data_IF_150036001748
#
_entry.id   IF_150036001748
#
_cell.length_a   1.000
_cell.length_b   1.000
_cell.length_c   1.000
_cell.angle_alpha   90.00
_cell.angle_beta   90.00
_cell.angle_gamma   90.00
#
_symmetry.space_group_name_H-M   'P 1'
#
loop_
_entity.id
_entity.type
_entity.pdbx_description
1 polymer ?
#
# COMPACT_ATOMS: atom_id res chain seq x y z
N UNK A 1 21.62 3.29 13.62
CA UNK A 1 20.80 4.22 13.85
C UNK A 1 20.19 3.26 15.31
N UNK A 2 20.26 4.16 16.52
CA UNK A 2 19.31 3.59 17.60
C UNK A 2 18.27 3.02 17.92
N UNK A 3 17.51 1.55 17.94
CA UNK A 3 15.92 1.95 18.05
C UNK A 3 15.98 2.10 19.17
N UNK A 4 15.02 2.43 20.05
CA UNK A 4 14.66 3.31 21.00
C UNK A 4 14.05 2.08 22.28
N UNK A 5 14.31 2.28 23.47
CA UNK A 5 14.40 1.17 24.16
C UNK A 5 13.05 0.86 24.69
N UNK A 6 12.06 1.96 24.50
CA UNK A 6 10.76 1.44 24.45
C UNK A 6 10.44 0.63 23.58
N UNK A 7 10.75 0.89 22.09
CA UNK A 7 10.58 -0.37 20.79
C UNK A 7 11.09 -1.44 20.93
N UNK A 8 12.40 -1.18 22.00
CA UNK A 8 12.96 -3.00 22.14
C UNK A 8 12.29 -3.68 22.97
N UNK A 9 11.54 -2.61 23.98
CA UNK A 9 10.54 -3.72 24.99
C UNK A 9 9.59 -4.30 24.67
N UNK A 10 8.70 -3.40 23.27
CA UNK A 10 7.54 -3.94 22.70
C UNK A 10 7.78 -4.40 22.21
N UNK A 11 9.12 -5.11 21.16
CA UNK A 11 9.46 -6.08 20.77
C UNK A 11 10.08 -7.25 21.14
N UNK A 12 10.59 -7.32 22.68
CA UNK A 12 10.45 -8.29 23.49
C UNK A 12 8.69 -8.93 24.02
N UNK A 13 8.18 -8.44 24.29
CA UNK A 13 6.56 -8.59 24.41
C UNK A 13 6.04 -8.94 23.60
N UNK A 14 6.09 -8.49 22.25
CA UNK A 14 5.65 -9.64 20.68
C UNK A 14 6.31 -10.82 20.79
N UNK A 15 7.70 -10.73 21.15
CA UNK A 15 8.26 -12.63 20.84
C UNK A 15 7.70 -12.91 21.95
N UNK A 16 7.35 -13.03 22.95
CA UNK A 16 6.54 -13.55 24.10
C UNK A 16 4.78 -13.51 23.97
N UNK A 17 4.50 -13.24 22.68
CA UNK A 17 3.39 -13.15 22.04
C UNK A 17 2.35 -12.73 23.43
N UNK A 18 2.48 -11.18 23.77
CA UNK A 18 1.34 -10.33 24.64
C UNK A 18 0.50 -9.80 23.82
N UNK A 19 -0.98 -9.94 24.11
CA UNK A 19 -1.93 -9.68 23.39
C UNK A 19 -1.98 -7.97 23.55
N UNK A 20 -1.57 -7.12 24.88
CA UNK A 20 -1.30 -5.74 24.90
C UNK A 20 -0.44 -4.87 23.66
N UNK A 21 0.48 -5.90 23.93
CA UNK A 21 2.07 -5.43 23.27
C UNK A 21 0.94 -5.31 21.84
N UNK A 22 0.79 -6.51 20.96
CA UNK A 22 0.46 -6.76 19.79
C UNK A 22 -0.79 -5.57 19.45
N UNK A 23 -1.72 -4.66 20.40
CA UNK A 23 -2.77 -3.94 20.15
C UNK A 23 -2.04 -2.61 20.22
N UNK A 24 -0.82 -2.42 20.91
CA UNK A 24 -0.23 -1.42 20.82
C UNK A 24 0.29 -1.00 19.62
N UNK A 25 1.16 -2.01 19.05
CA UNK A 25 1.50 -2.40 17.69
C UNK A 25 0.37 -1.86 16.33
N UNK A 26 -0.89 -2.35 16.86
CA UNK A 26 -1.58 -1.80 15.88
C UNK A 26 -2.07 -0.66 15.79
N UNK A 27 -2.05 -0.19 16.95
CA UNK A 27 -2.85 1.13 17.23
C UNK A 27 -1.41 1.98 16.36
N UNK A 28 -0.37 1.67 16.60
CA UNK A 28 0.75 2.80 16.41
C UNK A 28 0.79 2.77 15.31
N UNK A 29 0.37 1.77 13.92
CA UNK A 29 0.85 1.60 12.55
C UNK A 29 -0.32 1.34 12.01
N UNK A 30 -1.33 0.64 12.42
CA UNK A 30 -2.57 0.75 11.49
C UNK A 30 -2.94 2.03 10.49
N UNK A 31 -2.71 3.05 10.49
CA UNK A 31 -3.47 4.30 9.83
C UNK A 31 -2.45 3.93 8.45
N UNK A 32 -0.69 3.78 8.71
CA UNK A 32 -0.12 3.71 7.57
C UNK A 32 -0.19 2.53 6.83
N UNK A 33 -0.29 1.36 7.85
CA UNK A 33 0.05 0.13 7.11
C UNK A 33 -1.57 -0.13 6.10
N UNK A 34 -2.47 0.58 6.30
CA UNK A 34 -4.03 1.10 5.62
C UNK A 34 -3.41 1.95 4.25
N UNK A 35 -2.78 2.63 4.65
CA UNK A 35 -2.46 3.75 3.50
C UNK A 35 -2.25 3.12 2.34
N UNK A 36 -0.81 2.65 2.82
CA UNK A 36 -0.02 1.92 1.98
C UNK A 36 -1.03 0.56 0.70
N UNK A 37 -1.53 0.16 1.66
CA UNK A 37 -2.29 -1.17 1.36
C UNK A 37 -3.48 -0.25 0.27
N UNK A 38 -4.18 0.74 0.87
CA UNK A 38 -4.83 1.12 -0.39
C UNK A 38 -4.82 1.71 -1.58
N UNK A 39 -3.32 2.62 -1.24
CA UNK A 39 -3.04 3.24 -2.49
C UNK A 39 -2.35 2.39 -3.24
N UNK A 40 -1.86 1.26 -3.07
CA UNK A 40 -1.29 -0.04 -3.66
C UNK A 40 -2.27 -0.68 -4.39
N UNK A 41 -3.34 -1.32 -3.69
CA UNK A 41 -4.56 -1.58 -4.27
C UNK A 41 -5.98 -0.80 -5.06
N UNK A 42 -6.06 0.40 -4.63
CA UNK A 42 -7.28 1.28 -5.16
C UNK A 42 -8.57 0.56 -4.71
N UNK A 43 -8.72 -0.38 -4.10
CA UNK A 43 -9.81 -0.96 -3.41
C UNK A 43 -9.98 -0.87 -1.84
N UNK A 44 -10.90 -0.07 -1.46
CA UNK A 44 -11.02 -0.16 -0.10
C UNK A 44 -11.45 -1.86 0.89
N UNK A 45 -11.89 -2.55 0.43
CA UNK A 45 -12.48 -3.81 1.05
C UNK A 45 -10.79 -4.93 1.09
N UNK A 46 -10.52 -4.67 -0.14
CA UNK A 46 -9.15 -5.19 -0.24
C UNK A 46 -7.87 -4.90 0.48
N UNK A 47 -8.20 -3.90 0.83
CA UNK A 47 -6.75 -3.13 1.19
C UNK A 47 -7.23 -3.11 2.86
N UNK A 48 -8.42 -3.25 3.92
CA UNK A 48 -8.82 -3.47 5.08
C UNK A 48 -8.04 -5.30 5.33
N UNK A 49 -8.39 -5.96 4.25
CA UNK A 49 -8.29 -7.36 4.62
C UNK A 49 -6.68 -7.40 4.10
N UNK A 50 -6.10 -7.32 3.04
CA UNK A 50 -4.87 -7.19 3.49
C UNK A 50 -4.18 -6.22 4.28
N UNK A 51 -4.44 -5.19 5.14
CA UNK A 51 -3.93 -4.75 6.13
C UNK A 51 -3.95 -5.62 7.31
N UNK A 52 -5.26 -6.27 7.97
CA UNK A 52 -5.16 -7.48 8.60
C UNK A 52 -4.32 -8.40 8.63
N UNK A 53 -4.14 -9.00 7.48
CA UNK A 53 -3.29 -10.16 6.95
C UNK A 53 -1.87 -9.86 7.58
N UNK A 54 -1.03 -8.34 7.01
CA UNK A 54 -0.12 -7.84 7.15
C UNK A 54 0.06 -8.44 8.59
N UNK A 55 -1.12 -7.27 9.72
CA UNK A 55 -0.52 -7.83 10.75
C UNK A 55 -0.76 -8.97 11.50
N UNK A 56 -1.57 -9.86 11.24
CA UNK A 56 -1.39 -11.55 11.44
C UNK A 56 -0.36 -12.08 10.75
N UNK A 57 0.63 -11.81 9.58
CA UNK A 57 1.90 -12.20 10.00
C UNK A 57 2.75 -11.84 10.33
N UNK A 58 2.88 -10.29 10.64
CA UNK A 58 3.49 -9.59 11.68
C UNK A 58 3.48 -10.26 13.13
N UNK A 59 2.53 -11.01 13.61
CA UNK A 59 2.09 -11.48 15.01
C UNK A 59 3.06 -12.98 14.56
N UNK A 60 2.71 -13.13 13.39
CA UNK A 60 3.21 -14.72 13.33
C UNK A 60 5.06 -15.11 13.18
N UNK A 61 5.36 -13.95 12.60
CA UNK A 61 6.73 -14.46 11.80
C UNK A 61 7.53 -13.21 12.76
N UNK A 62 7.35 -12.14 13.79
CA UNK A 62 7.91 -11.34 14.68
C UNK A 62 9.56 -11.65 15.17
N UNK A 63 9.71 -13.10 15.37
CA UNK A 63 10.68 -14.10 15.89
C UNK A 63 11.87 -13.66 14.60
N UNK A 64 11.41 -13.48 13.40
CA UNK A 64 12.36 -13.48 12.27
C UNK A 64 12.83 -12.29 12.31
N UNK A 65 12.05 -11.20 12.91
CA UNK A 65 12.77 -9.60 12.39
C UNK A 65 14.09 -9.42 13.62
N UNK A 66 15.35 -9.49 12.87
CA UNK A 66 16.62 -9.42 13.55
C UNK A 66 17.48 -8.31 13.60
N UNK A 67 16.11 -6.88 14.50
CA UNK A 67 16.36 -5.49 14.46
C UNK A 67 18.20 -5.11 13.78
N UNK A 68 18.42 -5.64 12.40
CA UNK A 68 19.11 -5.00 11.46
C UNK A 68 18.72 -3.76 10.60
N UNK A 69 17.57 -3.37 10.77
CA UNK A 69 16.72 -1.89 10.27
C UNK A 69 16.11 -1.97 11.29
N UNK A 70 14.92 -0.22 11.37
CA UNK A 70 13.83 -0.23 11.83
C UNK A 70 12.79 -1.06 11.85
N UNK A 71 11.64 -1.00 12.76
CA UNK A 71 11.12 -2.24 13.06
C UNK A 71 10.02 -1.71 11.89
N UNK A 72 9.50 -0.40 11.79
CA UNK A 72 9.07 -0.13 10.71
C UNK A 72 9.24 -0.06 9.42
N UNK A 73 10.34 -0.21 9.01
CA UNK A 73 10.79 -0.29 7.75
C UNK A 73 10.64 -2.21 7.20
N UNK A 74 10.56 -2.95 8.59
CA UNK A 74 10.37 -4.25 8.39
C UNK A 74 8.79 -4.17 8.01
N UNK A 75 8.16 -3.81 8.81
CA UNK A 75 6.58 -3.96 8.91
C UNK A 75 6.27 -3.37 7.65
N UNK A 76 6.71 -2.28 6.74
CA UNK A 76 6.31 -1.92 5.28
C UNK A 76 7.01 -3.25 4.23
N UNK A 77 8.15 -3.67 4.36
CA UNK A 77 8.44 -5.05 3.87
C UNK A 77 7.64 -5.23 3.71
N UNK A 78 6.40 -6.21 4.94
CA UNK A 78 5.43 -7.31 4.71
C UNK A 78 4.50 -6.67 4.00
N UNK A 79 4.20 -5.38 4.46
CA UNK A 79 3.15 -4.77 3.95
C UNK A 79 3.00 -5.27 2.40
N UNK A 80 4.89 -4.41 1.90
CA UNK A 80 4.23 -3.86 0.10
C UNK A 80 4.68 -5.53 -0.45
N UNK A 81 4.88 -6.66 0.75
CA UNK A 81 4.92 -8.16 -0.23
C UNK A 81 3.35 -8.60 0.00
N UNK A 82 2.98 -8.33 1.19
CA UNK A 82 1.09 -8.55 0.76
C UNK A 82 0.92 -7.96 -0.31
N UNK A 83 0.67 -6.47 -0.51
CA UNK A 83 0.00 -5.51 -1.82
C UNK A 83 0.45 -6.37 -2.95
N UNK A 84 1.86 -6.52 -3.25
CA UNK A 84 2.52 -7.10 -4.51
C UNK A 84 1.76 -8.73 -4.52
N UNK A 85 1.45 -9.63 -3.48
CA UNK A 85 1.03 -10.57 -4.02
C UNK A 85 -0.68 -10.93 -4.00
N UNK A 86 -1.53 -10.41 -3.60
CA UNK A 86 -2.71 -9.79 -3.61
C UNK A 86 -3.01 -9.02 -5.56
N UNK A 87 -2.20 -8.26 -5.19
CA UNK A 87 -2.15 -7.72 -6.94
C UNK A 87 -2.16 -8.66 -8.30
N UNK A 88 -0.98 -9.91 -7.89
CA UNK A 88 -0.58 -10.76 -8.80
C UNK A 88 -2.33 -11.85 -8.73
N UNK A 89 -2.52 -11.71 -7.41
CA UNK A 89 -3.55 -13.22 -6.83
C UNK A 89 -5.04 -12.15 -7.94
N UNK A 90 -5.25 -11.07 -7.73
CA UNK A 90 -6.42 -10.48 -8.49
C UNK A 90 -6.24 -10.70 -9.82
N UNK A 91 -5.07 -10.01 -10.80
CA UNK A 91 -4.36 -10.02 -11.90
C UNK A 91 -5.48 -11.67 -12.80
N UNK A 92 -5.07 -12.81 -11.89
CA UNK A 92 -4.84 -14.18 -12.33
C UNK A 92 -6.10 -14.43 -12.25
N UNK A 93 -7.02 -13.75 -11.40
CA UNK A 93 -8.80 -13.75 -10.92
C UNK A 93 -9.38 -13.63 -12.16
N UNK A 94 -9.15 -12.17 -12.41
CA UNK A 94 -9.53 -11.61 -14.02
C UNK A 94 -9.10 -12.04 -14.82
N UNK A 95 -7.88 -12.86 -15.15
CA UNK A 95 -7.35 -13.57 -16.46
C UNK A 95 -8.33 -14.90 -16.62
N UNK A 96 -9.07 -15.30 -15.45
CA UNK A 96 -9.51 -16.60 -15.25
C UNK A 96 -10.89 -16.39 -15.85
N UNK A 97 -11.56 -15.17 -14.93
CA UNK A 97 -13.55 -14.78 -15.20
C UNK A 97 -13.35 -14.23 -16.31
N UNK A 98 -12.20 -13.76 -17.12
CA UNK A 98 -12.28 -13.37 -19.04
C UNK A 98 -12.30 -15.17 -19.82
N UNK A 99 -11.75 -15.86 -19.49
CA UNK A 99 -11.42 -16.76 -20.22
C UNK A 99 -12.61 -17.86 -19.97
N UNK A 100 -13.32 -17.61 -19.46
CA UNK A 100 -15.09 -18.60 -18.66
C UNK A 100 -15.80 -17.75 -19.29
N UNK A 101 -15.95 -16.34 -19.38
CA UNK A 101 -16.46 -15.19 -19.92
C UNK A 101 -16.46 -14.97 -21.57
N UNK A 102 -15.48 -15.84 -22.59
CA UNK A 102 -15.48 -16.16 -23.66
C UNK A 102 -16.07 -17.42 -24.35
N UNK A 103 -15.83 -18.47 -23.10
CA UNK A 103 -16.91 -19.55 -23.95
C UNK A 103 -18.20 -19.22 -23.27
N UNK A 104 -18.95 -18.22 -22.64
CA UNK A 104 -19.84 -18.02 -22.69
C UNK A 104 -20.01 -16.47 -22.75
N UNK A 105 -20.51 -16.46 -24.01
CA UNK A 105 -20.97 -15.31 -24.99
C UNK A 105 -22.28 -14.26 -24.32
N UNK A 106 -22.27 -13.77 -23.37
CA UNK A 106 -23.82 -12.61 -23.53
C UNK A 106 -23.45 -12.22 -22.62
N UNK A 107 -23.76 -10.31 -23.15
CA UNK A 107 -23.60 -9.46 -22.04
C UNK A 107 -23.93 -9.23 -20.41
N UNK A 108 -23.23 -8.18 -20.05
CA UNK A 108 -23.34 -7.27 -18.80
C UNK A 108 -22.68 -6.18 -18.72
N UNK A 109 -22.67 -5.66 -19.32
CA UNK A 109 -22.05 -4.20 -18.55
C UNK A 109 -22.44 -3.72 -17.62
N UNK A 110 -21.40 -3.74 -16.30
CA UNK A 110 -21.48 -2.91 -14.91
C UNK A 110 -20.40 -2.09 -14.40
N UNK A 111 -20.17 -1.07 -15.43
CA UNK A 111 -19.13 0.28 -15.00
C UNK A 111 -20.40 0.39 -13.60
N UNK A 112 -19.47 0.39 -12.15
CA UNK A 112 -20.36 1.14 -11.11
C UNK A 112 -19.95 2.60 -11.06
N UNK A 113 -20.21 3.32 -12.01
CA UNK A 113 -19.85 5.20 -11.69
C UNK A 113 -19.93 5.48 -10.36
N UNK A 114 -19.12 6.40 -10.30
CA UNK A 114 -18.72 7.62 -8.91
C UNK A 114 -20.52 7.61 -8.68
N UNK A 115 -20.71 7.47 -7.51
CA UNK A 115 -22.01 8.32 -6.89
C UNK A 115 -22.20 9.72 -7.10
N UNK A 116 -22.58 10.58 -8.09
CA UNK A 116 -22.96 11.70 -7.92
C UNK A 116 -23.56 12.50 -7.13
N UNK A 117 -23.12 13.91 -6.56
CA UNK A 117 -23.73 14.81 -5.76
C UNK A 117 -23.68 14.65 -4.77
N UNK A 118 -23.24 16.08 -4.53
CA UNK A 118 -23.50 16.88 -3.23
C UNK A 118 -22.49 18.13 -3.41
N UNK A 119 -23.31 19.32 -2.83
CA UNK A 119 -22.54 20.81 -3.13
C UNK A 119 -21.16 21.34 -2.89
N UNK A 120 -21.12 22.05 -3.20
CA UNK A 120 -19.09 22.30 -3.20
C UNK A 120 -18.91 22.83 -1.61
N UNK A 121 -18.37 22.51 -0.72
CA UNK A 121 -17.75 22.76 0.03
C UNK A 121 -15.85 22.20 0.04
N UNK A 122 -15.49 22.88 0.84
CA UNK A 122 -13.66 22.42 0.97
C UNK A 122 -13.55 21.12 1.03
N UNK A 123 -14.50 20.33 1.89
CA UNK A 123 -14.26 18.97 2.44
C UNK A 123 -14.89 18.60 1.05
N UNK A 124 -15.67 18.83 0.20
CA UNK A 124 -15.63 18.14 -0.98
C UNK A 124 -14.51 17.68 -2.00
N UNK A 125 -14.29 19.67 -2.29
CA UNK A 125 -13.11 19.57 -2.99
C UNK A 125 -11.99 18.71 -3.01
N UNK A 126 -11.80 18.39 -1.16
CA UNK A 126 -10.55 17.37 -1.32
C UNK A 126 -10.36 15.89 -1.30
N UNK A 127 -12.12 16.01 -1.19
CA UNK A 127 -12.63 14.10 -1.66
C UNK A 127 -12.33 13.91 -3.15
N UNK A 128 -12.87 14.73 -4.12
CA UNK A 128 -12.63 14.89 -5.27
C UNK A 128 -11.04 14.44 -5.78
N UNK A 129 -10.09 15.67 -4.95
CA UNK A 129 -8.18 15.60 -5.50
C UNK A 129 -8.13 14.10 -4.77
N UNK A 130 -8.69 13.20 -3.63
CA UNK A 130 -8.28 12.10 -3.18
C UNK A 130 -8.62 11.29 -3.93
N UNK A 131 -9.85 11.15 -5.27
CA UNK A 131 -10.14 10.47 -5.97
C UNK A 131 -9.42 10.32 -7.23
N UNK A 132 -9.32 11.68 -7.82
CA UNK A 132 -8.42 11.72 -8.59
C UNK A 132 -6.71 11.42 -8.79
N UNK A 133 -6.58 11.65 -7.31
CA UNK A 133 -4.97 10.72 -6.63
C UNK A 133 -4.91 9.86 -6.92
N UNK A 134 -5.89 8.91 -6.41
CA UNK A 134 -6.06 7.11 -6.21
C UNK A 134 -6.42 7.08 -7.78
N UNK A 135 -7.18 7.32 -8.34
CA UNK A 135 -7.07 6.90 -10.11
C UNK A 135 -5.95 7.12 -10.76
N UNK A 136 -5.03 8.29 -10.73
CA UNK A 136 -3.74 8.83 -10.79
C UNK A 136 -2.60 7.44 -10.36
N UNK A 137 -2.83 7.29 -9.34
CA UNK A 137 -1.78 6.40 -8.79
C UNK A 137 -1.82 4.63 -9.31
N UNK A 138 -3.27 4.34 -8.66
CA UNK A 138 -3.87 3.11 -9.88
C UNK A 138 -3.49 3.27 -11.18
N UNK A 139 -3.07 4.06 -11.97
CA UNK A 139 -2.66 3.92 -13.35
C UNK A 139 -0.91 3.48 -13.49
N UNK A 140 -0.47 3.71 -11.89
CA UNK A 140 1.06 3.49 -12.84
C UNK A 140 1.63 2.28 -12.51
N UNK A 141 2.32 1.64 -13.50
CA UNK A 141 2.94 0.26 -13.16
C UNK A 141 3.54 -0.02 -11.63
N UNK A 142 2.75 -1.20 -11.03
CA UNK A 142 3.00 -1.57 -10.38
C UNK A 142 4.66 -1.47 -9.18
N UNK A 143 5.75 -1.49 -9.97
CA UNK A 143 6.78 -1.47 -9.44
C UNK A 143 6.88 0.56 -9.03
N UNK A 144 6.31 1.29 -9.72
CA UNK A 144 6.24 2.89 -10.11
C UNK A 144 5.52 3.11 -8.81
N UNK A 145 4.27 2.70 -8.83
CA UNK A 145 3.16 2.57 -7.55
C UNK A 145 4.14 2.65 -6.50
N UNK A 146 4.72 1.43 -6.07
CA UNK A 146 5.57 0.98 -4.80
C UNK A 146 6.46 2.00 -4.17
N UNK A 147 6.90 3.04 -5.23
CA UNK A 147 8.08 3.59 -5.11
C UNK A 147 7.56 5.07 -4.59
N UNK A 148 6.54 5.43 -5.36
CA UNK A 148 5.92 6.72 -5.24
C UNK A 148 4.74 6.65 -3.72
N UNK A 149 4.12 5.86 -3.07
CA UNK A 149 3.69 5.58 -2.52
C UNK A 149 4.56 5.58 -1.00
N UNK A 150 5.54 4.67 -1.03
CA UNK A 150 6.60 4.83 -0.21
C UNK A 150 7.41 6.28 0.22
N UNK A 151 7.24 6.99 -1.11
CA UNK A 151 8.18 8.76 -0.67
C UNK A 151 7.02 9.29 -0.76
N UNK A 152 6.18 9.68 -1.45
CA UNK A 152 5.31 10.98 -1.82
C UNK A 152 4.38 10.50 -0.76
N UNK A 153 3.81 9.62 -0.41
CA UNK A 153 2.80 9.44 0.65
C UNK A 153 3.29 9.22 2.00
N UNK A 154 3.98 8.15 2.34
CA UNK A 154 4.91 7.63 3.33
C UNK A 154 5.85 8.57 3.64
N UNK A 155 6.51 9.37 2.65
CA UNK A 155 7.50 10.03 3.35
C UNK A 155 9.10 9.39 3.50
N UNK A 156 9.34 8.84 3.13
CA UNK A 156 10.16 7.84 3.62
C UNK A 156 11.56 8.17 2.66
N UNK A 157 12.62 7.57 3.26
CA UNK A 157 14.03 8.32 2.83
C UNK A 157 14.28 7.10 1.62
N UNK A 158 14.86 8.10 0.68
CA UNK A 158 15.25 6.61 -0.39
C UNK A 158 16.31 5.48 0.23
N UNK A 159 17.03 5.38 1.26
CA UNK A 159 17.51 4.47 2.01
C UNK A 159 16.27 3.55 2.21
N UNK A 160 15.77 4.12 3.00
CA UNK A 160 14.49 3.31 3.38
C UNK A 160 13.44 2.64 2.48
N UNK A 161 13.41 2.66 1.41
CA UNK A 161 12.86 2.73 0.17
C UNK A 161 13.48 1.38 -0.15
N UNK A 162 15.20 1.56 -0.36
CA UNK A 162 15.71 0.54 -0.79
C UNK A 162 15.95 -0.94 0.09
N UNK A 163 15.80 -0.27 1.34
CA UNK A 163 15.64 -1.24 2.41
C UNK A 163 14.64 -2.36 2.39
N UNK A 164 13.31 -1.32 2.52
CA UNK A 164 12.20 -2.08 1.93
C UNK A 164 11.59 -2.79 0.74
N UNK A 165 12.23 -2.41 -0.38
CA UNK A 165 11.99 -2.92 -1.76
C UNK A 165 13.23 -3.99 -2.03
N UNK A 166 14.61 -3.92 -1.29
CA UNK A 166 15.53 -4.64 -2.10
C UNK A 166 16.09 -3.74 -3.34
N UNK A 167 15.61 -2.65 -3.59
CA UNK A 167 15.83 -2.00 -4.66
C UNK A 167 17.40 -1.28 -4.71
N UNK A 168 18.23 -0.81 -5.63
CA UNK A 168 19.07 -0.32 -5.68
C UNK A 168 18.75 1.13 -5.97
N UNK A 169 19.36 2.38 -5.05
CA UNK A 169 19.33 3.59 -5.16
C UNK A 169 19.09 4.07 -6.18
N UNK A 170 19.78 4.08 -7.77
CA UNK A 170 19.68 4.60 -8.86
C UNK A 170 18.50 4.08 -9.67
N UNK A 171 17.62 2.81 -8.87
CA UNK A 171 16.70 2.16 -9.32
C UNK A 171 15.61 2.74 -9.01
N UNK A 172 15.27 3.10 -7.54
CA UNK A 172 14.27 3.73 -6.68
C UNK A 172 14.51 5.25 -7.16
N UNK A 173 14.81 5.58 -7.42
CA UNK A 173 15.53 7.38 -7.95
C UNK A 173 14.67 7.40 -9.84
N UNK A 174 15.24 6.56 -10.45
CA UNK A 174 14.26 6.35 -12.31
C UNK A 174 13.14 6.02 -12.20
N UNK A 175 12.56 5.07 -10.72
CA UNK A 175 11.32 4.58 -10.88
C UNK A 175 10.40 5.93 -10.56
N UNK A 176 10.50 6.53 -9.25
CA UNK A 176 10.16 7.67 -8.74
C UNK A 176 10.49 8.91 -10.46
N UNK A 177 11.15 8.86 -11.07
CA UNK A 177 11.61 10.21 -11.88
C UNK A 177 10.42 9.90 -13.05
N UNK A 178 10.39 8.84 -13.33
CA UNK A 178 9.03 8.19 -14.43
C UNK A 178 7.62 8.23 -13.98
N UNK A 179 7.34 7.53 -12.81
CA UNK A 179 6.27 7.68 -11.88
C UNK A 179 5.45 9.27 -11.71
N UNK A 180 6.44 10.31 -11.56
CA UNK A 180 5.75 11.74 -11.39
C UNK A 180 5.68 12.07 -12.61
N UNK A 181 6.74 11.86 -13.70
CA UNK A 181 6.13 12.31 -15.12
C UNK A 181 4.98 11.77 -15.79
N UNK A 182 4.29 10.37 -15.00
CA UNK A 182 3.07 9.91 -15.82
C UNK A 182 1.88 10.44 -14.99
N UNK A 183 2.69 10.53 -13.51
CA UNK A 183 1.33 11.58 -12.47
C UNK A 183 1.09 13.02 -12.92
N UNK A 184 2.01 13.69 -13.02
CA UNK A 184 1.76 14.80 -13.90
C UNK A 184 1.21 15.29 -15.00
N UNK A 185 1.29 14.24 -16.00
CA UNK A 185 0.58 14.15 -17.25
C UNK A 185 -0.78 13.98 -17.20
N UNK A 186 -1.19 13.12 -16.09
CA UNK A 186 -2.73 13.04 -15.90
C UNK A 186 -3.40 13.97 -14.79
N UNK A 187 -2.97 14.32 -13.80
CA UNK A 187 -3.17 15.71 -13.08
C UNK A 187 -3.50 16.62 -13.79
N UNK A 188 -2.26 16.93 -14.70
CA UNK A 188 -2.60 18.20 -15.76
C UNK A 188 -3.97 18.52 -16.28
N UNK A 189 -4.54 17.35 -16.65
CA UNK A 189 -5.93 17.04 -17.32
C UNK A 189 -7.32 17.76 -16.40
N UNK A 190 -6.91 18.02 -15.52
CA UNK A 190 -7.97 17.86 -14.47
C UNK A 190 -7.71 19.56 -13.51
N UNK A 191 -6.58 19.88 -13.84
CA UNK A 191 -6.04 21.14 -13.25
C UNK A 191 -6.34 22.38 -14.21
#
# INVERSE_FOLDING_TARGET
>A
MHMSDLERTLLRRLRDRDERAFRELVEAHRDRVFNITYRMLGDRAEAEDVAQEVFISVFKTIDSFREEARFSTWLYRVTVNHCKNRIKYLARRHDRDRDELDETSHETNGAAGPPRHAQPDRALEGAQLEVLLQEAIAHLDDDQRVVVVLRDVEDLSIEEICEITGLPDGTVKSRLHRARLVLRKRLQRHV
#
